data_IF_762609403030
#
_entry.id   IF_762609403030
#
_cell.length_a   1.000
_cell.length_b   1.000
_cell.length_c   1.000
_cell.angle_alpha   90.00
_cell.angle_beta   90.00
_cell.angle_gamma   90.00
#
_symmetry.space_group_name_H-M   'P 1'
#
loop_
_entity.id
_entity.type
_entity.pdbx_description
1 polymer ?
#
# COMPACT_ATOMS: atom_id res chain seq x y z
N UNK A 1 3.30 -3.68 -2.36
CA UNK A 1 1.64 -4.36 -3.67
C UNK A 1 1.03 -5.65 -3.22
N UNK A 2 0.08 -5.76 -4.03
CA UNK A 2 -0.39 -6.99 -3.81
C UNK A 2 0.00 -7.87 -5.05
N UNK A 3 0.33 -9.13 -4.98
CA UNK A 3 0.59 -10.60 -6.09
C UNK A 3 -0.24 -11.45 -5.90
N UNK A 4 -0.82 -11.89 -7.04
CA UNK A 4 -1.66 -12.95 -7.16
C UNK A 4 -0.34 -14.32 -7.50
N UNK A 5 -0.70 -15.36 -7.55
CA UNK A 5 -0.03 -16.79 -7.89
C UNK A 5 0.04 -16.69 -9.14
N UNK A 6 1.35 -16.52 -9.94
CA UNK A 6 1.27 -16.59 -11.07
C UNK A 6 1.10 -15.11 -12.21
N UNK A 7 0.98 -14.44 -11.36
CA UNK A 7 0.66 -13.12 -12.08
C UNK A 7 1.60 -12.23 -12.69
N UNK A 8 1.70 -11.73 -13.48
CA UNK A 8 2.82 -11.16 -14.83
C UNK A 8 2.90 -9.38 -14.18
N UNK A 9 1.64 -9.07 -13.54
CA UNK A 9 1.58 -7.87 -12.82
C UNK A 9 0.94 -7.76 -11.94
N UNK A 10 1.66 -6.95 -10.81
CA UNK A 10 0.87 -6.53 -9.45
C UNK A 10 0.15 -5.51 -9.46
N UNK A 11 -0.68 -5.31 -7.98
CA UNK A 11 -1.62 -4.42 -7.91
C UNK A 11 -1.21 -3.42 -6.84
N UNK A 12 -1.16 -2.21 -7.22
CA UNK A 12 -0.86 -1.10 -6.49
C UNK A 12 -2.03 -0.84 -4.89
N UNK A 13 -1.95 -1.07 -4.18
CA UNK A 13 -2.75 -1.00 -2.67
C UNK A 13 -2.82 -0.05 -1.66
N UNK A 14 -1.81 0.69 -1.68
CA UNK A 14 -1.42 2.21 -0.69
C UNK A 14 -0.54 3.13 -1.90
N UNK A 15 -0.86 4.70 -1.71
CA UNK A 15 0.50 5.29 -2.20
C UNK A 15 -0.28 5.37 -3.87
N UNK A 16 1.19 5.37 -4.32
CA UNK A 16 1.87 5.61 -6.43
C UNK A 16 1.13 6.66 -7.03
N UNK A 17 1.32 7.70 -6.11
CA UNK A 17 0.40 9.37 -6.46
C UNK A 17 1.55 9.80 -6.28
N UNK A 18 3.36 9.68 -5.68
CA UNK A 18 4.15 10.19 -4.98
C UNK A 18 3.66 10.38 -3.71
N UNK A 19 5.07 11.45 -3.41
CA UNK A 19 5.17 11.89 -1.77
C UNK A 19 4.20 13.04 -1.55
N UNK A 20 3.58 12.78 -0.37
CA UNK A 20 2.73 13.51 0.20
C UNK A 20 1.66 12.95 0.98
N UNK A 21 0.56 14.09 1.75
CA UNK A 21 -0.19 13.62 2.73
C UNK A 21 -1.56 13.77 2.22
N UNK A 22 -2.08 13.55 1.08
CA UNK A 22 -3.41 13.12 0.90
C UNK A 22 -3.87 11.66 0.47
N UNK A 23 -5.11 11.60 0.49
CA UNK A 23 -5.53 9.96 0.77
C UNK A 23 -5.06 9.34 0.17
N UNK A 24 -4.11 9.26 -1.22
CA UNK A 24 -3.54 8.95 -2.02
C UNK A 24 -2.37 8.41 -2.05
N UNK A 25 -1.51 9.53 -1.77
CA UNK A 25 -0.08 9.88 -1.52
C UNK A 25 0.33 8.98 0.10
N UNK A 26 1.27 8.85 0.09
CA UNK A 26 2.38 8.62 1.30
C UNK A 26 3.86 9.15 1.46
N UNK A 27 3.97 9.71 2.25
CA UNK A 27 5.12 10.66 2.62
C UNK A 27 6.32 9.93 3.28
N UNK A 28 6.34 9.46 4.44
CA UNK A 28 7.70 8.38 5.03
C UNK A 28 6.68 7.12 5.44
N UNK A 29 6.51 6.37 5.10
CA UNK A 29 5.71 5.56 5.29
C UNK A 29 6.49 3.90 6.16
N UNK A 30 6.49 4.03 7.78
CA UNK A 30 7.22 3.07 8.15
C UNK A 30 6.36 1.59 9.06
N UNK A 31 5.48 1.63 8.63
CA UNK A 31 4.84 0.27 8.94
C UNK A 31 3.69 -0.06 7.97
N UNK A 32 3.52 -1.28 7.60
CA UNK A 32 2.46 -2.27 7.31
C UNK A 32 2.48 -3.34 7.82
N UNK A 33 0.73 -3.62 8.14
CA UNK A 33 0.26 -4.58 8.35
C UNK A 33 -1.03 -5.01 7.49
N UNK A 34 -1.32 -6.00 7.15
CA UNK A 34 -2.62 -6.93 6.55
C UNK A 34 -3.28 -7.32 7.49
N UNK A 35 -4.76 -7.53 7.83
CA UNK A 35 -5.40 -8.32 8.60
C UNK A 35 -5.97 -9.29 8.40
N UNK A 36 -7.00 -10.48 9.13
CA UNK A 36 -7.17 -11.42 8.10
C UNK A 36 -8.39 -11.46 7.09
N UNK A 37 -8.70 -10.17 6.98
CA UNK A 37 -10.14 -9.42 5.42
C UNK A 37 -9.28 -8.92 4.31
N UNK A 38 -7.86 -9.12 4.81
CA UNK A 38 -6.71 -8.60 3.53
C UNK A 38 -7.13 -6.91 3.83
N UNK A 39 -7.38 -5.94 4.49
CA UNK A 39 -7.36 -5.10 4.67
C UNK A 39 -5.72 -4.81 5.07
N UNK A 40 -5.62 -3.59 4.14
CA UNK A 40 -4.18 -3.16 4.45
C UNK A 40 -4.00 -1.85 5.18
N UNK A 41 -3.11 -1.95 6.09
CA UNK A 41 -2.77 -0.49 7.09
C UNK A 41 -1.38 -0.20 6.77
N UNK A 42 -1.32 0.96 6.16
CA UNK A 42 0.21 2.28 6.37
C UNK A 42 0.40 3.11 7.29
N UNK A 43 1.37 2.82 8.08
CA UNK A 43 1.59 3.50 9.03
C UNK A 43 2.78 4.62 8.25
N UNK A 44 1.89 5.98 8.73
CA UNK A 44 3.27 7.07 7.73
C UNK A 44 2.98 8.33 8.19
N UNK A 45 3.91 8.88 8.17
CA UNK A 45 4.26 10.07 9.01
C UNK A 45 3.17 11.44 8.61
#
# INVERSE_FOLDING_TARGET
MKWVEGAKEGIVVAGGHGSGYGLSELFDPQGLLVDTLGTVYVADE
#
